data_IF_249603415082
#
_entry.id   IF_249603415082
#
_cell.length_a   1.000
_cell.length_b   1.000
_cell.length_c   1.000
_cell.angle_alpha   90.00
_cell.angle_beta   90.00
_cell.angle_gamma   90.00
#
_symmetry.space_group_name_H-M   'P 1'
#
loop_
_entity.id
_entity.type
_entity.pdbx_description
1 polymer ?
#
# COMPACT_ATOMS: atom_id res chain seq x y z
N UNK A 1 -10.48 46.13 19.62
CA UNK A 1 -11.09 44.85 19.09
C UNK A 1 -10.98 44.35 17.68
N UNK A 2 -10.22 44.59 16.57
CA UNK A 2 -9.41 44.02 15.79
C UNK A 2 -8.40 42.91 16.13
N UNK A 3 -8.24 42.85 17.36
CA UNK A 3 -6.77 42.10 17.74
C UNK A 3 -7.38 40.54 18.19
N UNK A 4 -8.90 40.75 19.39
CA UNK A 4 -9.44 39.73 19.43
C UNK A 4 -9.79 38.92 18.28
N UNK A 5 -10.89 39.64 17.20
CA UNK A 5 -11.51 38.73 16.12
C UNK A 5 -10.44 38.22 15.16
N UNK A 6 -9.47 38.67 15.23
CA UNK A 6 -8.02 37.98 14.37
C UNK A 6 -7.48 36.83 15.51
N UNK A 7 -6.92 36.92 16.61
CA UNK A 7 -6.59 35.78 17.43
C UNK A 7 -8.05 34.78 17.65
N UNK A 8 -9.12 34.81 17.52
CA UNK A 8 -10.21 33.84 17.03
C UNK A 8 -9.89 33.14 15.78
N UNK A 9 -9.98 34.12 14.89
CA UNK A 9 -9.98 33.72 13.70
C UNK A 9 -8.71 32.78 13.49
N UNK A 10 -7.12 32.93 13.74
CA UNK A 10 -6.48 32.08 14.05
C UNK A 10 -6.34 31.28 14.50
N UNK A 11 -7.08 30.86 15.82
CA UNK A 11 -7.14 29.41 16.55
C UNK A 11 -8.22 29.12 15.69
N UNK A 12 -9.38 29.27 15.45
CA UNK A 12 -10.51 28.99 14.05
C UNK A 12 -9.70 28.43 13.28
N UNK A 13 -8.73 28.98 12.52
CA UNK A 13 -7.74 28.38 11.26
C UNK A 13 -6.65 27.32 11.37
N UNK A 14 -6.15 27.40 12.97
CA UNK A 14 -5.29 26.27 13.23
C UNK A 14 -6.25 25.30 13.72
N UNK A 15 -7.51 25.42 14.45
CA UNK A 15 -8.02 24.28 15.13
C UNK A 15 -8.75 23.29 13.63
N UNK A 16 -9.07 24.32 12.80
CA UNK A 16 -9.99 23.56 11.35
C UNK A 16 -8.63 22.86 10.36
N UNK A 17 -7.34 23.66 10.48
CA UNK A 17 -6.14 22.95 9.51
C UNK A 17 -5.81 21.45 10.11
N UNK A 18 -5.96 21.54 11.89
CA UNK A 18 -5.47 20.07 12.33
C UNK A 18 -6.85 19.39 12.23
N UNK A 19 -8.23 19.59 11.93
CA UNK A 19 -9.17 18.74 11.51
C UNK A 19 -8.81 18.22 10.22
N UNK A 20 -8.50 18.99 9.06
CA UNK A 20 -8.33 19.11 7.74
C UNK A 20 -7.27 17.96 7.39
N UNK A 21 -5.68 18.29 8.31
CA UNK A 21 -4.89 17.46 7.98
C UNK A 21 -5.34 15.96 9.04
N UNK A 22 -6.60 15.55 9.52
CA UNK A 22 -6.57 14.40 9.40
C UNK A 22 -6.13 13.64 8.42
N UNK A 23 -5.62 13.06 7.71
CA UNK A 23 -4.54 12.01 7.39
C UNK A 23 -4.30 11.04 8.49
N UNK A 24 -5.38 10.35 9.21
CA UNK A 24 -5.41 9.34 9.54
C UNK A 24 -5.20 7.83 8.72
N UNK A 25 -3.95 8.20 8.06
CA UNK A 25 -3.49 7.13 7.40
C UNK A 25 -2.96 6.44 8.13
N UNK A 26 -3.25 5.42 8.96
CA UNK A 26 -3.19 4.44 9.63
C UNK A 26 -1.17 3.96 9.89
N UNK A 27 -0.89 4.67 10.77
CA UNK A 27 0.60 3.96 11.62
C UNK A 27 0.72 2.76 11.63
N UNK A 28 -0.19 1.55 11.01
CA UNK A 28 0.02 0.28 11.25
C UNK A 28 1.24 -0.09 10.16
N UNK A 29 2.30 -0.44 10.98
CA UNK A 29 3.78 -0.79 10.23
C UNK A 29 3.15 -1.87 9.52
N UNK A 30 2.86 -3.02 10.00
CA UNK A 30 2.02 -4.34 9.46
C UNK A 30 1.56 -4.05 8.14
N UNK A 31 0.49 -2.97 8.15
CA UNK A 31 0.14 -2.63 7.03
C UNK A 31 0.78 -1.78 5.69
N UNK A 32 1.89 -0.99 6.39
CA UNK A 32 2.60 -0.85 5.54
C UNK A 32 3.78 -1.83 4.81
N UNK A 33 4.32 -2.77 5.40
CA UNK A 33 5.14 -3.82 5.41
C UNK A 33 4.38 -4.62 4.12
N UNK A 34 3.42 -4.99 4.61
CA UNK A 34 2.00 -5.85 3.66
C UNK A 34 1.91 -5.20 2.16
N UNK A 35 1.80 -3.90 1.88
CA UNK A 35 1.31 -3.15 1.01
C UNK A 35 2.76 -3.24 0.26
N UNK A 36 3.98 -2.72 0.86
CA UNK A 36 5.11 -2.85 0.24
C UNK A 36 5.70 -4.01 -0.79
N UNK A 37 5.72 -5.26 0.07
CA UNK A 37 5.44 -6.70 -0.49
C UNK A 37 4.39 -7.03 -1.42
N UNK A 38 3.36 -6.54 -1.49
CA UNK A 38 2.33 -6.35 -2.20
C UNK A 38 2.44 -5.83 -3.79
N UNK A 39 2.70 -5.24 -3.19
CA UNK A 39 3.02 -4.01 -4.65
C UNK A 39 4.39 -4.24 -5.51
N UNK A 40 5.19 -4.63 -5.11
CA UNK A 40 6.63 -5.37 -5.58
C UNK A 40 6.12 -6.63 -6.26
N UNK A 41 5.33 -7.44 -5.82
CA UNK A 41 4.61 -8.15 -6.41
C UNK A 41 3.77 -8.43 -7.58
N UNK A 42 2.85 -7.30 -7.68
CA UNK A 42 2.28 -6.99 -8.75
C UNK A 42 3.24 -6.38 -9.95
N UNK A 43 3.70 -5.42 -9.50
CA UNK A 43 5.03 -4.96 -10.79
C UNK A 43 5.64 -6.06 -10.87
N UNK A 44 6.10 -7.44 -10.40
CA UNK A 44 6.97 -8.26 -11.03
C UNK A 44 6.06 -8.60 -11.85
N UNK A 45 5.01 -9.30 -11.64
CA UNK A 45 3.89 -9.43 -12.30
C UNK A 45 3.18 -9.06 -13.50
N UNK A 46 3.03 -7.74 -13.41
CA UNK A 46 3.20 -6.95 -14.39
C UNK A 46 4.21 -6.80 -15.85
N UNK A 47 5.11 -6.70 -15.21
CA UNK A 47 6.45 -7.03 -15.77
C UNK A 47 7.03 -8.17 -16.55
N UNK A 48 6.24 -9.42 -16.26
CA UNK A 48 6.15 -11.06 -16.79
C UNK A 48 5.07 -10.71 -17.78
N UNK A 49 4.02 -10.15 -17.46
CA UNK A 49 3.00 -10.61 -18.48
C UNK A 49 3.19 -9.77 -19.60
N UNK A 50 3.73 -7.86 -19.59
CA UNK A 50 3.41 -6.71 -20.46
C UNK A 50 5.22 -7.12 -21.07
N UNK A 51 6.08 -7.53 -20.70
CA UNK A 51 7.57 -7.69 -21.28
C UNK A 51 7.74 -8.00 -22.54
N UNK A 52 8.08 -7.13 -23.37
CA UNK A 52 8.32 -7.62 -24.77
C UNK A 52 9.75 -8.10 -24.74
N UNK A 53 10.17 -8.13 -23.79
CA UNK A 53 11.98 -8.90 -24.21
C UNK A 53 12.30 -10.43 -23.31
N UNK A 54 12.67 -11.07 -23.05
CA UNK A 54 13.17 -12.03 -22.02
C UNK A 54 14.01 -11.56 -21.28
N UNK A 55 14.73 -10.49 -20.91
CA UNK A 55 15.74 -9.82 -20.09
C UNK A 55 14.66 -9.41 -18.79
N UNK A 56 13.48 -8.16 -19.65
CA UNK A 56 12.58 -8.23 -18.89
C UNK A 56 11.17 -8.79 -18.27
N UNK A 57 11.77 -9.86 -18.73
CA UNK A 57 10.88 -11.52 -18.00
C UNK A 57 11.80 -11.96 -17.01
N UNK A 58 13.08 -12.25 -16.97
CA UNK A 58 13.94 -12.70 -15.85
C UNK A 58 14.08 -12.03 -15.02
N UNK A 59 13.96 -10.13 -14.84
CA UNK A 59 14.21 -9.32 -13.92
C UNK A 59 12.73 -9.75 -13.39
N UNK A 60 12.03 -9.72 -14.06
CA UNK A 60 10.28 -9.60 -13.46
C UNK A 60 10.04 -11.13 -12.67
N UNK A 61 10.80 -11.92 -12.79
CA UNK A 61 10.82 -13.22 -12.24
C UNK A 61 11.94 -13.03 -10.79
N UNK A 62 12.75 -12.27 -11.26
CA UNK A 62 13.60 -12.19 -9.46
C UNK A 62 12.99 -11.13 -8.72
N UNK A 63 12.76 -10.12 -9.33
CA UNK A 63 11.39 -9.16 -8.21
C UNK A 63 10.31 -10.35 -7.86
N UNK A 64 9.46 -11.37 -8.31
CA UNK A 64 9.19 -12.20 -7.96
C UNK A 64 9.60 -13.10 -6.80
N UNK A 65 11.03 -13.50 -6.79
CA UNK A 65 11.18 -14.10 -5.77
C UNK A 65 11.75 -13.21 -4.72
N UNK A 66 12.58 -12.38 -4.99
CA UNK A 66 12.98 -11.21 -3.71
C UNK A 66 11.07 -10.88 -2.83
N UNK A 67 10.28 -10.58 -3.69
CA UNK A 67 9.37 -10.41 -3.12
C UNK A 67 8.49 -11.28 -1.91
N UNK A 68 8.60 -12.73 -2.74
CA UNK A 68 8.56 -14.20 -2.08
C UNK A 68 9.38 -14.06 -0.68
N UNK A 69 10.76 -13.92 -0.85
CA UNK A 69 11.43 -13.73 0.83
C UNK A 69 11.24 -12.37 1.78
N UNK A 70 10.88 -11.61 0.70
CA UNK A 70 10.71 -10.35 2.09
C UNK A 70 9.48 -10.99 2.51
N UNK A 71 8.36 -11.42 1.92
CA UNK A 71 6.88 -11.92 2.74
C UNK A 71 7.60 -12.87 3.39
N UNK A 72 7.75 -13.52 3.92
CA UNK A 72 8.30 -14.90 4.50
C UNK A 72 9.27 -14.49 5.94
N UNK A 73 10.33 -13.12 5.86
CA UNK A 73 10.84 -12.32 6.74
C UNK A 73 10.41 -11.89 7.38
N UNK A 74 9.07 -11.04 6.78
CA UNK A 74 7.97 -10.32 7.29
C UNK A 74 7.05 -11.26 8.14
N UNK A 75 6.76 -12.32 7.66
CA UNK A 75 5.98 -12.85 8.45
C UNK A 75 6.30 -13.72 9.84
N UNK A 76 7.89 -13.69 9.25
CA UNK A 76 8.49 -14.79 10.79
C UNK A 76 8.61 -13.41 11.47
N UNK A 77 9.32 -12.33 11.24
CA UNK A 77 8.98 -10.71 12.13
C UNK A 77 8.00 -10.85 12.76
N UNK A 78 6.44 -10.80 12.08
CA UNK A 78 5.00 -10.67 12.72
C UNK A 78 4.26 -11.97 13.32
N UNK A 79 4.88 -12.94 13.44
CA UNK A 79 4.86 -14.11 14.01
C UNK A 79 5.16 -14.11 15.12
N UNK A 80 6.38 -13.36 15.68
CA UNK A 80 6.93 -13.92 16.88
C UNK A 80 6.41 -12.57 17.90
N UNK A 81 5.76 -11.59 17.26
CA UNK A 81 5.30 -10.86 17.91
C UNK A 81 3.23 -10.89 17.75
N UNK A 82 3.26 -11.90 18.08
CA UNK A 82 1.75 -12.35 17.33
C UNK A 82 0.80 -11.56 16.23
N UNK A 83 1.64 -10.96 15.52
CA UNK A 83 0.36 -10.33 14.53
C UNK A 83 0.98 -10.94 13.17
N UNK A 84 1.28 -12.21 13.02
CA UNK A 84 1.40 -12.78 11.76
C UNK A 84 0.53 -13.01 11.00
N UNK A 85 -0.70 -13.22 11.48
CA UNK A 85 -1.72 -13.22 10.73
C UNK A 85 -2.30 -11.85 9.98
N UNK A 86 -2.53 -11.08 11.22
CA UNK A 86 -2.57 -9.57 10.26
C UNK A 86 -1.68 -9.24 9.62
N UNK A 87 -0.45 -9.57 9.77
CA UNK A 87 0.49 -9.19 8.07
C UNK A 87 0.05 -10.00 7.07
N UNK A 88 -1.00 -11.53 7.01
CA UNK A 88 -1.30 -12.46 6.14
C UNK A 88 -2.41 -11.44 5.68
N UNK A 89 -3.27 -11.27 6.17
CA UNK A 89 -4.65 -11.09 5.96
C UNK A 89 -4.30 -9.65 5.57
N UNK A 90 -3.92 -8.31 5.47
CA UNK A 90 -3.36 -7.25 4.74
C UNK A 90 -3.01 -7.42 3.72
N UNK A 91 -2.14 -8.50 3.71
CA UNK A 91 -1.40 -9.12 2.17
C UNK A 91 -2.10 -9.39 1.17
N UNK A 92 -3.18 -10.08 2.19
CA UNK A 92 -4.24 -10.88 0.82
C UNK A 92 -4.97 -9.92 0.51
N UNK A 93 -5.34 -8.71 1.40
CA UNK A 93 -6.48 -7.91 0.56
C UNK A 93 -5.42 -6.84 -0.40
N UNK A 94 -4.56 -6.61 -0.23
CA UNK A 94 -3.38 -5.44 -0.79
C UNK A 94 -3.24 -6.27 -2.06
N UNK A 95 -3.28 -7.95 -2.38
CA UNK A 95 -3.07 -8.61 -3.41
C UNK A 95 -3.83 -9.10 -4.19
N UNK A 96 -5.39 -8.69 -3.45
CA UNK A 96 -6.46 -8.99 -3.99
C UNK A 96 -7.03 -7.92 -5.24
N UNK A 97 -6.78 -6.70 -4.23
CA UNK A 97 -6.84 -5.22 -5.30
C UNK A 97 -5.74 -5.51 -6.11
N UNK A 98 -4.87 -5.69 -6.57
CA UNK A 98 -4.22 -6.06 -7.71
C UNK A 98 -4.34 -6.71 -8.79
N UNK A 99 -5.05 -7.39 -8.15
CA UNK A 99 -5.38 -8.32 -9.03
C UNK A 99 -6.69 -7.98 -9.73
N UNK A 100 -7.50 -7.09 -9.12
CA UNK A 100 -9.16 -6.25 -9.66
C UNK A 100 -8.09 -5.41 -10.41
N UNK A 101 -7.39 -4.83 -10.13
CA UNK A 101 -6.94 -3.51 -11.25
C UNK A 101 -6.38 -3.94 -12.45
N UNK A 102 -5.87 -5.32 -12.53
CA UNK A 102 -4.81 -5.86 -13.84
C UNK A 102 -5.03 -6.87 -14.63
N UNK A 103 -6.78 -7.11 -14.25
CA UNK A 103 -7.82 -7.42 -15.27
C UNK A 103 -8.80 -6.41 -15.31
N UNK A 104 -8.55 -5.65 -17.06
CA UNK A 104 -9.32 -4.91 -17.29
C UNK A 104 -10.72 -5.17 -17.17
N UNK A 105 -11.72 -4.54 -16.20
CA UNK A 105 -12.83 -3.81 -16.54
C UNK A 105 -13.02 -4.04 -18.52
N UNK A 106 -13.86 -5.20 -18.72
CA UNK A 106 -14.39 -5.56 -19.91
C UNK A 106 -15.53 -4.50 -19.68
N UNK A 107 -15.75 -3.00 -19.67
CA UNK A 107 -16.75 -2.24 -20.07
C UNK A 107 -17.24 -2.98 -20.91
N UNK A 108 -17.70 -3.69 -21.06
CA UNK A 108 -19.18 -4.18 -22.11
C UNK A 108 -20.26 -3.73 -21.91
N UNK A 109 -20.36 -2.63 -22.56
CA UNK A 109 -21.84 -1.90 -23.28
C UNK A 109 -22.51 -1.36 -22.41
N UNK A 110 -22.87 -0.34 -22.04
CA UNK A 110 -24.38 0.66 -22.84
C UNK A 110 -24.38 1.78 -23.27
#
# INVERSE_FOLDING_TARGET
>A
MYKIILNIIIVLFVGVFMAACGDSASDNPVLIDAREVAKMRCKAREMIKNAPDRVAKEEGRELRRRAKELRRMYKDKYEKIGKGEEFSDFYRAEKKKCREEAEPKDDDNE
#
